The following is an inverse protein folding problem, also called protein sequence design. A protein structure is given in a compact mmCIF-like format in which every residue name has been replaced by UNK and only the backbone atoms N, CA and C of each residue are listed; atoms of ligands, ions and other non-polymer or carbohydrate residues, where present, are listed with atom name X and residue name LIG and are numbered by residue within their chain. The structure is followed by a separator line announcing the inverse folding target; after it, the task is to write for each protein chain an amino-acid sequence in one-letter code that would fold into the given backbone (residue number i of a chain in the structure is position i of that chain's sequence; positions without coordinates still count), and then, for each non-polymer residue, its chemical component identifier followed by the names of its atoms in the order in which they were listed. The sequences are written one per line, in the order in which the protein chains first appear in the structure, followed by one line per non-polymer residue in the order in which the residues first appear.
data_IF_888097990969
#
_entry.id   IF_888097990969
#
_cell.length_a   1.000
_cell.length_b   1.000
_cell.length_c   1.000
_cell.angle_alpha   90.00
_cell.angle_beta   90.00
_cell.angle_gamma   90.00
#
_symmetry.space_group_name_H-M   'P 1'
#
loop_
_entity.id
_entity.type
_entity.pdbx_description
1 polymer ?
#
# COMPACT_ATOMS: atom_id res chain seq x y z
N UNK A 1 15.93 -14.51 -5.55
CA UNK A 1 14.93 -15.85 -4.63
C UNK A 1 13.85 -15.37 -4.32
N UNK A 2 12.53 -16.03 -4.90
CA UNK A 2 11.03 -15.56 -5.28
C UNK A 2 10.44 -15.57 -4.44
N UNK A 3 9.68 -14.10 -3.70
CA UNK A 3 9.54 -14.13 -2.96
C UNK A 3 8.26 -14.92 -2.37
N UNK A 4 7.92 -15.85 -3.11
CA UNK A 4 6.75 -17.12 -2.81
C UNK A 4 7.40 -18.08 -2.40
N UNK A 5 8.55 -18.78 -2.43
CA UNK A 5 9.40 -19.22 -1.93
C UNK A 5 10.03 -18.60 -0.05
N UNK A 6 10.37 -17.71 -0.70
CA UNK A 6 10.80 -16.96 0.69
C UNK A 6 9.47 -16.99 2.21
N UNK A 7 8.35 -16.39 1.94
CA UNK A 7 7.21 -16.65 2.55
C UNK A 7 7.33 -18.28 3.12
N UNK A 8 6.87 -19.20 2.02
CA UNK A 8 6.77 -20.50 2.54
C UNK A 8 7.76 -21.02 3.35
N UNK A 9 9.06 -20.56 3.35
CA UNK A 9 9.99 -21.20 3.96
C UNK A 9 10.25 -20.24 5.65
N UNK A 10 9.59 -19.63 5.59
CA UNK A 10 9.56 -18.70 6.99
C UNK A 10 8.10 -19.05 7.42
N UNK A 11 6.85 -19.33 6.89
CA UNK A 11 5.97 -20.50 7.99
C UNK A 11 6.21 -21.84 7.62
N UNK A 12 6.94 -22.06 7.02
CA UNK A 12 7.69 -24.18 7.73
C UNK A 12 8.79 -23.58 9.18
N UNK A 13 9.40 -22.99 8.69
CA UNK A 13 10.34 -22.68 9.95
C UNK A 13 9.43 -22.05 11.17
N UNK A 14 8.54 -21.27 11.19
CA UNK A 14 7.55 -20.91 11.93
C UNK A 14 6.38 -22.17 12.75
N UNK A 15 6.10 -22.85 11.99
CA UNK A 15 5.12 -24.32 12.36
C UNK A 15 6.36 -25.10 12.47
N UNK A 16 7.42 -25.81 12.44
CA UNK A 16 8.17 -26.16 13.08
C UNK A 16 8.53 -26.18 14.12
N UNK A 17 8.84 -24.80 14.97
CA UNK A 17 9.36 -24.24 16.10
C UNK A 17 7.98 -24.45 16.94
N UNK A 18 7.25 -24.58 16.50
CA UNK A 18 5.58 -24.67 17.52
C UNK A 18 5.90 -26.14 18.28
N UNK A 19 6.49 -26.85 17.71
CA UNK A 19 5.88 -28.32 17.32
C UNK A 19 6.77 -28.74 19.20
N UNK A 20 8.24 -28.42 19.19
CA UNK A 20 9.34 -28.57 19.71
C UNK A 20 8.85 -28.00 21.56
N UNK A 21 8.39 -27.40 21.86
CA UNK A 21 8.09 -26.56 23.03
C UNK A 21 7.27 -26.74 23.98
N UNK A 22 5.92 -27.60 23.58
CA UNK A 22 4.62 -28.36 24.27
C UNK A 22 5.26 -28.96 25.53
N UNK A 23 6.50 -28.90 25.76
CA UNK A 23 6.96 -29.18 27.84
C UNK A 23 7.40 -28.05 28.59
N UNK A 24 6.75 -27.33 28.66
CA UNK A 24 7.15 -26.75 29.99
C UNK A 24 6.34 -26.17 31.19
N UNK A 25 6.73 -27.32 32.09
CA UNK A 25 6.32 -27.73 33.63
C UNK A 25 5.36 -26.27 33.92
N UNK A 26 3.95 -27.14 34.29
CA UNK A 26 3.15 -25.82 35.14
C UNK A 26 3.86 -26.41 36.79
N UNK A 27 4.19 -25.34 37.28
CA UNK A 27 4.36 -25.08 38.42
C UNK A 27 3.54 -24.08 39.09
N UNK A 28 1.98 -24.02 39.60
CA UNK A 28 2.04 -23.26 40.72
C UNK A 28 1.32 -22.16 41.07
N UNK A 29 -0.10 -21.95 41.17
CA UNK A 29 -0.39 -20.22 41.99
C UNK A 29 -0.17 -19.08 41.58
N UNK A 30 0.82 -19.01 39.93
CA UNK A 30 0.53 -17.50 39.45
C UNK A 30 -0.74 -17.75 38.36
N UNK A 31 -1.40 -16.95 38.38
CA UNK A 31 -2.11 -16.43 37.39
C UNK A 31 -1.79 -16.83 35.99
N UNK A 32 -1.84 -17.61 34.67
CA UNK A 32 -1.40 -18.05 33.67
C UNK A 32 -0.91 -16.69 32.72
N UNK A 33 -0.96 -15.56 32.96
CA UNK A 33 -0.67 -14.45 32.21
C UNK A 33 0.34 -13.69 32.59
N UNK A 34 0.95 -13.80 33.81
CA UNK A 34 1.92 -12.74 34.81
C UNK A 34 3.81 -13.24 34.43
N UNK A 35 3.82 -14.08 32.87
CA UNK A 35 4.95 -14.35 32.84
C UNK A 35 5.70 -13.13 31.80
N UNK A 36 6.94 -13.23 32.25
CA UNK A 36 7.98 -12.55 31.48
C UNK A 36 8.50 -13.17 30.42
N UNK A 37 8.45 -13.01 29.29
CA UNK A 37 8.96 -14.14 28.04
C UNK A 37 8.56 -13.28 26.58
N UNK A 38 8.79 -13.96 25.45
CA UNK A 38 8.85 -13.91 24.45
C UNK A 38 7.63 -14.32 23.54
N UNK A 39 6.92 -13.81 23.34
CA UNK A 39 5.62 -14.23 21.97
C UNK A 39 6.52 -13.85 21.00
N UNK A 40 5.56 -15.03 20.15
CA UNK A 40 6.21 -14.49 18.24
C UNK A 40 4.68 -14.27 17.84
N UNK A 41 4.34 -13.59 16.72
CA UNK A 41 3.12 -13.29 16.11
C UNK A 41 3.18 -13.03 14.64
N UNK A 42 1.84 -13.82 13.97
CA UNK A 42 1.10 -13.22 12.76
C UNK A 42 0.25 -12.50 13.10
N UNK A 43 0.14 -11.45 11.78
CA UNK A 43 -0.85 -10.38 11.52
C UNK A 43 -1.69 -10.18 10.18
N UNK A 44 -2.67 -10.26 10.50
CA UNK A 44 -3.06 -10.04 8.73
C UNK A 44 -4.09 -9.03 9.29
N UNK A 45 -4.87 -8.29 8.05
CA UNK A 45 -5.37 -6.80 8.43
C UNK A 45 -5.95 -6.42 7.06
N UNK A 46 -7.16 -5.05 7.40
CA UNK A 46 -7.29 -4.67 6.18
C UNK A 46 -7.30 -2.95 6.40
N UNK A 47 -5.53 -2.86 5.76
CA UNK A 47 -5.46 -0.89 5.75
C UNK A 47 -6.25 -0.16 4.96
N UNK A 48 -6.78 0.93 5.32
CA UNK A 48 -7.48 2.22 4.92
C UNK A 48 -5.73 3.45 4.40
N UNK A 49 -5.71 3.38 3.34
CA UNK A 49 -4.50 4.50 3.41
C UNK A 49 -4.51 5.54 3.16
N UNK A 50 -3.80 6.66 3.60
CA UNK A 50 -4.55 7.87 3.07
C UNK A 50 -4.11 8.49 1.68
N UNK A 51 -5.08 9.14 1.39
CA UNK A 51 -5.64 9.18 -0.36
C UNK A 51 -4.23 10.43 -0.48
N UNK A 52 -3.49 11.05 -0.01
CA UNK A 52 -2.78 12.44 0.02
C UNK A 52 -1.71 12.01 -0.74
N UNK A 53 -0.89 10.43 -0.48
CA UNK A 53 0.00 9.99 -1.51
C UNK A 53 -0.43 9.44 -2.53
N UNK A 54 -1.84 8.82 -3.02
CA UNK A 54 -2.66 8.43 -3.74
C UNK A 54 -2.31 9.50 -4.94
N UNK A 55 -2.38 10.81 -4.68
CA UNK A 55 -2.61 12.06 -5.65
C UNK A 55 -0.88 11.87 -6.72
N UNK A 56 0.13 11.41 -6.11
CA UNK A 56 1.33 10.94 -6.72
C UNK A 56 0.91 10.43 -7.94
N UNK A 57 -0.63 9.40 -8.47
CA UNK A 57 -0.46 8.84 -9.46
C UNK A 57 -1.66 9.39 -10.47
N UNK A 58 -2.22 10.74 -9.97
CA UNK A 58 -3.06 11.72 -11.04
C UNK A 58 -2.48 12.36 -11.74
N UNK A 59 -1.40 12.05 -12.23
CA UNK A 59 -1.05 13.04 -13.33
C UNK A 59 -0.61 14.04 -13.47
N UNK A 60 -0.86 15.19 -12.99
CA UNK A 60 -0.80 16.40 -12.62
C UNK A 60 0.85 16.81 -12.83
N UNK A 61 1.06 18.01 -13.15
CA UNK A 61 2.24 18.49 -12.99
C UNK A 61 3.13 19.01 -11.84
N UNK A 62 2.64 18.73 -10.92
CA UNK A 62 3.19 18.74 -9.48
C UNK A 62 4.05 17.64 -9.00
N UNK A 63 3.97 16.09 -9.74
CA UNK A 63 4.62 15.34 -9.95
C UNK A 63 5.42 15.89 -11.12
N UNK A 64 6.35 14.45 -10.82
CA UNK A 64 6.85 14.35 -12.41
C UNK A 64 6.23 13.17 -13.57
N UNK A 65 5.72 12.87 -13.33
CA UNK A 65 5.09 11.52 -14.27
C UNK A 65 3.48 12.54 -14.46
N UNK A 66 3.42 13.21 -15.72
CA UNK A 66 2.13 13.57 -15.93
C UNK A 66 1.24 12.76 -17.26
N UNK A 67 0.04 13.29 -17.72
CA UNK A 67 -0.80 13.14 -18.74
C UNK A 67 -0.13 13.61 -19.63
N UNK A 68 -0.01 14.64 -19.81
CA UNK A 68 0.43 15.70 -20.92
C UNK A 68 1.50 15.32 -21.66
N UNK A 69 2.59 14.91 -20.48
CA UNK A 69 4.30 14.39 -21.06
C UNK A 69 3.70 13.13 -21.95
N UNK A 70 2.96 12.54 -21.98
CA UNK A 70 2.71 11.26 -22.59
C UNK A 70 1.65 11.60 -23.77
N UNK A 71 0.33 12.47 -23.64
CA UNK A 71 -0.06 12.96 -24.91
C UNK A 71 0.21 13.44 -25.91
N UNK A 72 1.36 14.39 -25.38
CA UNK A 72 2.59 15.20 -26.18
C UNK A 72 3.70 14.73 -26.69
N UNK A 73 3.68 13.58 -26.48
CA UNK A 73 5.37 12.74 -26.59
C UNK A 73 5.13 12.33 -28.00
N UNK A 74 6.22 12.20 -29.06
CA UNK A 74 6.09 12.35 -30.79
C UNK A 74 6.27 10.30 -29.93
N UNK A 75 6.85 9.73 -29.18
CA UNK A 75 6.22 8.48 -29.11
C UNK A 75 4.85 7.67 -29.19
N UNK A 76 4.28 8.69 -28.22
CA UNK A 76 2.65 7.79 -27.83
C UNK A 76 2.14 8.78 -28.14
N UNK A 77 1.76 9.96 -28.49
CA UNK A 77 0.75 10.46 -28.75
C UNK A 77 0.35 10.77 -29.64
N UNK A 78 0.91 10.46 -31.04
CA UNK A 78 0.02 9.98 -32.38
C UNK A 78 -0.51 8.32 -32.45
N UNK A 79 -0.18 7.54 -31.52
CA UNK A 79 -0.78 6.27 -31.50
C UNK A 79 -2.06 6.38 -30.78
N UNK A 80 -1.94 7.16 -29.54
CA UNK A 80 -3.13 7.51 -28.64
C UNK A 80 -4.47 8.09 -29.54
N UNK A 81 -3.69 9.13 -30.26
CA UNK A 81 -4.69 9.86 -31.48
C UNK A 81 -5.11 9.17 -32.22
N UNK A 82 -4.20 7.96 -32.98
CA UNK A 82 -5.07 7.36 -34.08
C UNK A 82 -5.75 6.54 -33.56
N UNK A 83 -5.40 6.02 -32.15
CA UNK A 83 -6.66 4.65 -31.58
C UNK A 83 -8.07 5.70 -31.33
N UNK A 84 -7.81 6.73 -30.63
CA UNK A 84 -8.93 7.40 -30.38
C UNK A 84 -9.94 7.84 -31.81
N UNK A 85 -9.26 7.97 -32.71
CA UNK A 85 -9.85 8.13 -34.20
C UNK A 85 -10.69 7.23 -34.64
N UNK A 86 -9.45 6.03 -34.87
CA UNK A 86 -9.91 4.51 -34.96
C UNK A 86 -10.93 3.86 -34.08
N UNK A 87 -10.99 4.37 -32.75
CA UNK A 87 -12.84 3.67 -32.25
C UNK A 87 -14.00 4.79 -32.57
N UNK A 88 -13.34 5.78 -32.91
CA UNK A 88 -14.61 7.06 -33.26
C UNK A 88 -14.61 7.56 -32.40
N UNK A 89 -14.11 8.16 -31.46
CA UNK A 89 -14.28 8.46 -30.39
C UNK A 89 -14.05 10.07 -30.30
N UNK A 90 -13.04 10.19 -31.39
CA UNK A 90 -12.78 11.82 -31.90
C UNK A 90 -12.97 11.98 -33.48
N UNK A 91 -13.01 13.25 -33.89
CA UNK A 91 -12.84 13.43 -35.00
C UNK A 91 -11.55 14.11 -35.36
N UNK A 92 -11.31 14.04 -36.84
CA UNK A 92 -9.78 14.47 -37.37
C UNK A 92 -9.91 15.39 -37.86
N UNK A 93 -11.09 16.00 -37.98
CA UNK A 93 -11.77 17.34 -38.45
C UNK A 93 -11.78 18.46 -37.23
N UNK A 94 -12.24 17.61 -36.13
CA UNK A 94 -12.10 18.74 -35.13
C UNK A 94 -10.62 18.35 -34.02
N UNK A 95 -10.29 17.27 -34.02
CA UNK A 95 -9.02 17.65 -33.47
C UNK A 95 -8.10 17.10 -34.16
N UNK A 96 -7.59 17.55 -35.16
CA UNK A 96 -6.92 17.18 -36.10
C UNK A 96 -5.69 16.69 -36.06
N UNK A 97 -4.34 16.91 -34.83
CA UNK A 97 -3.30 16.28 -34.23
C UNK A 97 -3.52 16.18 -32.86
N UNK A 98 -2.75 15.26 -32.32
CA UNK A 98 -2.42 14.81 -30.84
C UNK A 98 -1.91 16.04 -30.07
N UNK A 99 -1.57 16.84 -30.58
CA UNK A 99 -0.96 17.68 -30.06
C UNK A 99 -2.18 18.84 -29.67
N UNK A 100 -3.21 18.62 -30.10
CA UNK A 100 -4.35 19.01 -29.91
C UNK A 100 -5.72 19.12 -28.72
N UNK A 101 -4.90 17.36 -28.20
CA UNK A 101 -6.06 16.53 -27.03
C UNK A 101 -5.94 17.49 -25.73
N UNK A 102 -7.20 17.60 -25.37
CA UNK A 102 -7.56 18.48 -24.41
C UNK A 102 -7.64 17.90 -22.70
N UNK A 103 -7.06 17.69 -22.02
CA UNK A 103 -7.59 17.08 -20.79
C UNK A 103 -8.37 18.17 -20.10
N UNK A 104 -9.35 17.64 -19.86
CA UNK A 104 -10.42 18.88 -19.45
C UNK A 104 -10.67 18.49 -17.79
N UNK A 105 -10.70 17.21 -17.05
CA UNK A 105 -10.35 16.93 -15.90
C UNK A 105 -9.22 16.36 -15.24
N UNK A 106 -8.48 17.18 -14.10
CA UNK A 106 -7.25 16.30 -13.52
C UNK A 106 -8.13 15.26 -13.03
N UNK A 107 -6.96 14.09 -12.68
CA UNK A 107 -7.10 12.69 -12.52
C UNK A 107 -7.19 13.50 -10.70
N UNK A 108 -8.80 12.56 -10.04
CA UNK A 108 -9.11 12.36 -8.75
C UNK A 108 -8.54 10.93 -8.53
N UNK A 109 -7.54 10.74 -7.97
CA UNK A 109 -6.74 9.44 -7.05
C UNK A 109 -7.55 8.89 -5.86
N UNK A 110 -7.57 7.75 -5.84
CA UNK A 110 -7.81 7.37 -4.27
C UNK A 110 -7.29 5.95 -4.52
N UNK A 111 -6.90 5.37 -2.87
CA UNK A 111 -6.43 4.36 -2.77
C UNK A 111 -7.59 3.33 -2.03
N UNK A 112 -7.75 1.89 -3.05
CA UNK A 112 -8.48 1.10 -2.05
C UNK A 112 -8.38 0.66 -1.00
N UNK A 113 -8.91 0.00 -0.38
CA UNK A 113 -8.76 -0.77 0.69
C UNK A 113 -7.79 -1.98 0.26
N UNK A 114 -6.23 -2.14 1.20
CA UNK A 114 -5.14 -2.68 0.86
C UNK A 114 -5.28 -3.86 2.03
N UNK A 115 -4.62 -5.56 2.23
CA UNK A 115 -4.69 -6.21 2.95
C UNK A 115 -3.08 -5.85 3.41
N UNK A 116 -3.39 -6.25 4.36
CA UNK A 116 -1.64 -6.24 5.22
C UNK A 116 -1.30 -7.43 5.91
N UNK A 117 0.02 -7.90 6.09
CA UNK A 117 0.13 -8.88 6.49
C UNK A 117 1.48 -8.82 7.25
N UNK A 118 1.45 -9.58 8.39
CA UNK A 118 2.91 -9.02 9.30
C UNK A 118 2.97 -10.27 10.00
N UNK A 119 4.01 -9.90 10.84
CA UNK A 119 4.85 -11.00 11.50
C UNK A 119 5.40 -10.11 12.80
N UNK A 120 5.51 -10.70 13.90
CA UNK A 120 6.54 -9.59 15.03
C UNK A 120 7.07 -10.39 15.94
N UNK A 121 7.12 -9.93 16.91
CA UNK A 121 7.53 -10.34 18.67
C UNK A 121 7.15 -9.45 19.37
N UNK A 122 7.30 -9.86 20.57
CA UNK A 122 6.65 -9.31 21.92
C UNK A 122 7.18 -9.85 23.07
N UNK A 123 8.22 -8.88 23.41
CA UNK A 123 8.76 -9.26 24.49
C UNK A 123 8.49 -8.65 26.05
N UNK A 124 8.05 -9.28 27.23
CA UNK A 124 7.36 -8.65 28.34
C UNK A 124 8.31 -8.93 29.64
N UNK A 125 9.03 -7.36 29.78
CA UNK A 125 9.96 -7.40 30.67
C UNK A 125 9.27 -7.69 32.45
N UNK A 126 7.92 -7.09 32.72
CA UNK A 126 7.65 -7.24 33.40
C UNK A 126 6.36 -7.72 33.53
N UNK A 127 5.40 -8.06 34.43
CA UNK A 127 4.25 -8.14 33.99
C UNK A 127 3.58 -7.36 33.49
N UNK A 128 2.75 -7.49 32.19
CA UNK A 128 1.96 -6.57 31.70
C UNK A 128 2.49 -5.33 30.70
N UNK A 129 4.12 -5.23 30.79
CA UNK A 129 4.50 -4.15 30.30
C UNK A 129 5.75 -4.62 29.41
N UNK A 130 6.38 -4.12 28.38
CA UNK A 130 6.76 -4.94 27.15
C UNK A 130 7.51 -3.93 26.24
N UNK A 131 8.14 -4.73 25.35
CA UNK A 131 8.40 -4.13 23.82
C UNK A 131 7.56 -4.76 22.99
N UNK A 132 7.45 -4.32 21.81
CA UNK A 132 6.61 -5.10 20.27
C UNK A 132 7.82 -4.54 19.40
N UNK A 133 8.19 -5.52 18.41
CA UNK A 133 8.36 -5.57 16.84
C UNK A 133 7.81 -6.24 16.04
N UNK A 134 7.25 -5.62 14.57
CA UNK A 134 6.41 -6.12 13.83
C UNK A 134 7.01 -5.47 12.64
N UNK A 135 6.70 -6.34 11.57
CA UNK A 135 6.91 -5.99 10.18
C UNK A 135 5.76 -6.02 9.28
N UNK A 136 5.55 -5.75 8.62
CA UNK A 136 4.21 -5.83 8.21
C UNK A 136 4.49 -4.92 6.20
N UNK A 137 3.87 -6.15 5.65
CA UNK A 137 4.13 -5.62 4.07
C UNK A 137 2.45 -5.52 3.53
N UNK A 138 2.28 -4.80 2.72
CA UNK A 138 0.81 -4.27 2.06
C UNK A 138 1.18 -3.78 0.63
N UNK A 139 0.29 -4.20 -0.10
CA UNK A 139 0.26 -3.77 -1.78
C UNK A 139 -1.10 -2.88 -1.91
N UNK A 140 -0.46 -1.63 -2.38
CA UNK A 140 -1.66 -0.33 -2.55
C UNK A 140 -1.46 -0.35 -4.10
N UNK A 141 -2.75 -0.10 -4.41
CA UNK A 141 -3.59 0.46 -5.41
C UNK A 141 -4.48 1.50 -5.50
N UNK A 142 -4.06 2.25 -6.26
CA UNK A 142 -4.41 3.66 -6.29
C UNK A 142 -5.03 3.80 -7.61
N UNK A 143 -6.45 4.43 -7.51
CA UNK A 143 -6.95 4.19 -9.02
C UNK A 143 -7.66 5.71 -9.30
N UNK A 144 -7.89 6.11 -10.45
CA UNK A 144 -8.32 7.28 -10.73
C UNK A 144 -8.77 7.57 -12.32
N UNK A 145 -9.79 8.66 -12.43
CA UNK A 145 -10.44 9.27 -13.88
C UNK A 145 -9.96 10.28 -14.21
N UNK A 146 -9.48 10.76 -15.48
CA UNK A 146 -9.66 12.08 -15.95
C UNK A 146 -10.41 11.90 -17.35
N UNK A 147 -10.39 13.06 -18.15
CA UNK A 147 -10.87 13.06 -19.13
C UNK A 147 -10.55 13.87 -20.36
N UNK A 148 -10.59 13.40 -21.42
CA UNK A 148 -10.06 14.05 -23.00
C UNK A 148 -11.12 14.48 -23.35
N UNK A 149 -11.24 15.40 -24.12
CA UNK A 149 -12.14 16.44 -24.87
C UNK A 149 -11.93 15.76 -26.51
N UNK A 150 -13.25 15.34 -26.77
CA UNK A 150 -13.46 14.72 -27.99
C UNK A 150 -13.51 15.78 -29.10
N UNK A 151 -13.50 16.72 -29.09
CA UNK A 151 -13.50 18.13 -30.05
C UNK A 151 -14.74 18.45 -30.15
N UNK A 152 -16.29 17.75 -29.80
CA UNK A 152 -17.41 17.82 -30.47
C UNK A 152 -18.14 18.88 -30.01
N UNK A 153 -18.15 19.66 -31.02
CA UNK A 153 -18.94 20.76 -30.20
C UNK A 153 -20.51 20.75 -29.80
N UNK A 154 -21.12 21.44 -28.59
CA UNK A 154 -21.64 21.60 -28.04
C UNK A 154 -23.57 21.30 -28.29
N UNK A 155 -23.47 21.88 -29.70
CA UNK A 155 -24.82 22.36 -30.45
C UNK A 155 -24.83 20.63 -31.20
N UNK A 156 -24.01 19.33 -30.91
CA UNK A 156 -24.05 18.21 -31.43
C UNK A 156 -24.66 17.13 -31.05
N UNK A 157 -24.78 17.61 -29.83
CA UNK A 157 -24.91 17.05 -28.57
C UNK A 157 -26.62 15.74 -28.58
N UNK A 158 -26.87 15.37 -29.98
CA UNK A 158 -27.88 14.21 -29.69
C UNK A 158 -27.11 13.12 -29.28
N UNK A 159 -26.04 12.60 -29.81
CA UNK A 159 -25.38 11.07 -30.14
C UNK A 159 -24.06 11.20 -29.74
N UNK A 160 -22.93 11.82 -29.37
CA UNK A 160 -21.79 11.85 -29.39
C UNK A 160 -21.42 12.92 -27.79
N UNK A 161 -20.22 11.41 -26.93
CA UNK A 161 -20.00 12.17 -25.89
C UNK A 161 -19.37 13.36 -26.10
N UNK A 162 -18.85 14.07 -25.12
CA UNK A 162 -18.41 15.87 -25.54
C UNK A 162 -16.88 15.49 -24.13
N UNK A 163 -17.25 14.37 -23.62
CA UNK A 163 -15.68 13.92 -23.15
C UNK A 163 -15.48 12.39 -22.97
N UNK A 164 -14.64 11.96 -23.38
CA UNK A 164 -13.94 10.40 -23.58
C UNK A 164 -12.79 10.38 -22.03
N UNK A 165 -14.10 9.29 -21.27
CA UNK A 165 -13.35 8.64 -19.63
C UNK A 165 -11.93 7.98 -19.60
N UNK A 166 -10.84 8.42 -19.27
CA UNK A 166 -9.90 7.44 -19.26
C UNK A 166 -9.31 7.22 -17.90
N UNK A 167 -8.75 5.58 -17.42
CA UNK A 167 -8.12 5.63 -16.33
C UNK A 167 -6.91 5.99 -15.89
N UNK A 168 -7.11 6.41 -14.89
CA UNK A 168 -5.56 6.30 -14.45
C UNK A 168 -5.20 5.03 -13.17
N UNK A 169 -4.06 4.55 -12.96
CA UNK A 169 -3.95 3.30 -12.34
C UNK A 169 -2.45 3.43 -11.75
N UNK A 170 -1.98 3.42 -10.66
CA UNK A 170 -0.72 3.13 -9.80
C UNK A 170 -0.61 1.96 -8.69
N UNK A 171 0.41 1.75 -8.85
CA UNK A 171 0.53 0.45 -7.18
C UNK A 171 1.72 0.29 -6.84
N UNK A 172 1.63 0.26 -5.89
CA UNK A 172 2.94 0.15 -4.79
C UNK A 172 3.04 -0.88 -4.07
N UNK A 173 3.91 -1.22 -3.23
CA UNK A 173 4.31 -1.87 -1.98
C UNK A 173 4.98 -0.83 -1.17
N UNK A 174 4.56 -1.14 0.18
CA UNK A 174 4.96 -0.76 1.51
C UNK A 174 5.47 -1.97 2.36
N UNK A 175 6.19 -1.70 2.73
CA UNK A 175 6.95 -2.30 3.92
C UNK A 175 6.79 -1.43 5.80
N UNK A 176 6.38 -1.49 6.73
CA UNK A 176 6.57 -1.46 8.45
C UNK A 176 7.27 -1.86 9.15
N UNK A 177 7.95 -0.92 10.11
CA UNK A 177 9.33 -2.06 11.02
C UNK A 177 8.55 -0.76 12.18
N UNK A 178 7.80 -1.63 12.67
CA UNK A 178 7.09 -0.93 14.11
C UNK A 178 8.10 -1.41 14.80
N UNK A 179 8.48 -0.69 15.70
CA UNK A 179 9.43 -0.55 17.36
C UNK A 179 8.30 0.23 18.16
N UNK A 180 8.46 -0.72 19.25
CA UNK A 180 7.37 0.27 20.32
C UNK A 180 7.21 -0.35 21.54
N UNK A 181 6.58 -0.01 22.52
CA UNK A 181 6.30 -0.38 23.99
C UNK A 181 5.11 -0.66 24.24
N UNK A 182 4.44 -1.76 24.80
CA UNK A 182 3.08 -2.27 25.05
C UNK A 182 2.72 -1.81 26.85
N UNK A 183 1.41 -1.79 27.01
CA UNK A 183 0.69 -2.34 28.05
C UNK A 183 -0.40 -3.07 28.20
N UNK A 184 -0.65 -3.98 28.93
CA UNK A 184 -1.32 -4.79 29.01
C UNK A 184 -2.73 -4.38 30.16
N UNK A 185 -4.20 -4.53 30.07
CA UNK A 185 -4.53 -4.18 31.38
C UNK A 185 -5.41 -5.51 31.06
N UNK A 186 -5.65 -6.08 32.11
CA UNK A 186 -6.53 -7.15 32.76
C UNK A 186 -7.65 -6.66 32.33
N UNK A 187 -9.27 -7.64 31.92
CA UNK A 187 -10.20 -7.42 31.83
C UNK A 187 -10.99 -8.75 32.38
N UNK A 188 -10.57 -9.47 32.14
CA UNK A 188 -10.89 -10.95 33.09
C UNK A 188 -9.67 -11.90 32.87
N UNK A 189 -10.14 -13.02 33.35
CA UNK A 189 -8.88 -14.37 33.00
C UNK A 189 -8.57 -14.59 31.70
N UNK A 190 -9.22 -14.52 30.66
CA UNK A 190 -8.60 -14.70 29.77
C UNK A 190 -8.85 -13.74 28.33
N UNK A 191 -9.31 -12.33 29.20
CA UNK A 191 -9.64 -11.47 28.22
C UNK A 191 -8.68 -10.09 28.99
N UNK A 192 -7.87 -9.16 27.60
CA UNK A 192 -7.06 -8.07 28.77
C UNK A 192 -7.47 -7.11 27.02
N UNK A 193 -7.29 -5.88 27.65
CA UNK A 193 -7.12 -4.32 26.89
C UNK A 193 -5.40 -4.31 26.58
N UNK A 194 -5.27 -4.13 25.62
CA UNK A 194 -3.76 -3.70 25.44
C UNK A 194 -3.51 -2.47 24.05
N UNK A 195 -2.31 -1.92 24.68
CA UNK A 195 -2.25 -0.68 23.62
C UNK A 195 -0.76 -0.91 23.15
N UNK A 196 -0.29 -0.63 22.16
CA UNK A 196 0.94 -0.95 21.68
C UNK A 196 1.25 0.78 21.41
N UNK A 197 2.08 1.40 21.59
CA UNK A 197 2.62 2.69 20.75
C UNK A 197 4.17 2.65 20.49
N UNK A 198 5.07 3.77 19.44
CA UNK A 198 5.82 3.17 18.96
C UNK A 198 6.26 4.16 17.89
N UNK A 199 7.61 3.91 17.09
CA UNK A 199 7.82 4.55 15.79
C UNK A 199 7.81 3.30 14.63
N UNK A 200 7.48 3.80 13.82
CA UNK A 200 7.20 3.09 12.79
C UNK A 200 8.68 3.42 11.70
N UNK A 201 9.28 2.98 11.21
CA UNK A 201 10.03 3.72 9.75
C UNK A 201 9.26 2.49 8.46
N UNK A 202 9.36 3.18 7.35
CA UNK A 202 8.64 2.64 6.27
C UNK A 202 8.94 2.82 4.96
N UNK A 203 8.91 1.44 4.19
CA UNK A 203 9.44 2.07 2.51
C UNK A 203 8.99 1.62 1.98
N UNK A 204 8.34 2.38 1.21
CA UNK A 204 7.42 2.42 -0.45
C UNK A 204 8.04 2.42 -1.05
N UNK A 205 7.95 1.48 -2.18
CA UNK A 205 7.98 1.27 -3.53
C UNK A 205 7.05 1.30 -4.86
N UNK A 206 7.20 2.53 -5.69
CA UNK A 206 6.03 2.22 -6.67
C UNK A 206 6.75 1.38 -7.86
N UNK A 207 5.65 0.21 -8.05
CA UNK A 207 5.54 -0.42 -9.22
C UNK A 207 5.25 -0.43 -10.42
N UNK A 208 4.18 0.49 -10.22
CA UNK A 208 3.29 0.47 -12.03
C UNK A 208 3.15 1.97 -11.47
N UNK A 209 2.56 2.64 -12.68
CA UNK A 209 2.15 4.18 -12.86
C UNK A 209 1.31 4.44 -14.21
N UNK A 210 0.30 4.07 -14.98
CA UNK A 210 0.21 3.68 -16.06
C UNK A 210 -1.36 4.50 -16.11
N UNK A 211 -1.23 4.81 -17.46
CA UNK A 211 -3.27 5.26 -17.71
C UNK A 211 -3.71 4.71 -18.76
N UNK A 212 -5.44 4.23 -18.79
CA UNK A 212 -5.93 3.78 -19.76
C UNK A 212 -6.75 4.74 -20.77
N UNK A 213 -6.14 4.96 -21.88
CA UNK A 213 -6.77 5.87 -23.53
C UNK A 213 -7.24 4.82 -24.50
N UNK A 214 -8.71 5.05 -24.79
CA UNK A 214 -8.63 3.57 -25.14
C UNK A 214 -8.99 2.61 -25.55
N UNK A 215 -9.20 1.77 -23.99
CA UNK A 215 -8.64 0.27 -24.03
C UNK A 215 -7.05 -0.20 -24.23
N UNK A 216 -6.40 0.87 -24.26
CA UNK A 216 -4.83 0.85 -24.28
C UNK A 216 -4.15 1.21 -23.00
N UNK A 217 -3.26 0.42 -22.35
CA UNK A 217 -2.70 1.12 -21.38
C UNK A 217 -1.14 1.54 -21.63
N UNK A 218 -0.80 3.02 -21.08
CA UNK A 218 0.14 3.54 -21.37
C UNK A 218 0.79 3.80 -20.02
N UNK A 219 2.45 3.22 -20.10
CA UNK A 219 3.09 3.72 -18.70
C UNK A 219 3.76 5.31 -18.85
N UNK A 220 3.57 5.72 -17.59
CA UNK A 220 4.25 7.12 -17.07
C UNK A 220 4.81 6.78 -16.74
N UNK A 221 5.73 5.42 -16.10
CA UNK A 221 7.13 5.34 -15.51
C UNK A 221 8.11 5.40 -16.32
N UNK A 222 7.86 4.51 -17.75
CA UNK A 222 8.69 4.16 -18.88
C UNK A 222 8.77 5.26 -19.28
N UNK A 223 8.55 6.62 -19.80
CA UNK A 223 8.84 7.68 -20.41
C UNK A 223 9.94 8.11 -19.48
N UNK A 224 10.73 8.13 -18.50
CA UNK A 224 11.20 8.45 -17.26
C UNK A 224 12.65 7.24 -17.81
N UNK A 225 12.07 6.40 -17.60
CA UNK A 225 13.41 5.39 -17.74
C UNK A 225 14.50 5.46 -19.12
N UNK A 226 14.10 6.62 -19.93
CA UNK A 226 15.36 7.24 -21.19
C UNK A 226 15.48 5.89 -21.61
N UNK A 227 14.63 5.15 -22.19
CA UNK A 227 14.27 4.00 -23.06
C UNK A 227 14.19 5.10 -24.64
N UNK A 228 15.28 5.63 -25.12
CA UNK A 228 15.56 5.82 -26.24
C UNK A 228 15.78 4.91 -27.34
N UNK A 229 14.78 4.10 -27.98
CA UNK A 229 14.73 3.19 -28.85
C UNK A 229 16.63 3.54 -29.79
N UNK A 230 17.25 4.04 -29.21
CA UNK A 230 18.71 4.21 -30.36
C UNK A 230 20.03 3.81 -29.00
N UNK A 231 19.59 3.85 -27.77
CA UNK A 231 20.69 3.35 -26.81
C UNK A 231 20.65 2.13 -26.38
N UNK A 232 21.03 1.11 -27.03
CA UNK A 232 21.68 -0.24 -26.59
C UNK A 232 21.92 -0.46 -25.18
N UNK A 233 21.29 0.34 -24.56
CA UNK A 233 21.45 0.44 -22.69
C UNK A 233 20.26 -0.22 -22.36
N UNK A 234 20.77 -1.31 -21.10
CA UNK A 234 19.62 -2.42 -20.44
C UNK A 234 18.52 -1.52 -19.55
N UNK A 235 17.68 -1.29 -20.05
CA UNK A 235 16.52 -0.92 -19.55
C UNK A 235 16.58 -1.04 -17.87
N UNK A 236 17.27 0.60 -17.00
CA UNK A 236 16.88 0.38 -15.55
C UNK A 236 15.87 0.58 -15.41
N UNK A 237 14.52 -0.35 -14.83
CA UNK A 237 13.90 -0.43 -14.04
C UNK A 237 13.79 0.64 -13.11
N UNK A 238 13.71 1.98 -12.92
CA UNK A 238 13.51 3.59 -12.34
C UNK A 238 12.74 3.27 -11.20
N UNK A 239 12.96 2.78 -10.31
CA UNK A 239 11.94 2.58 -8.98
C UNK A 239 11.45 3.51 -8.55
N UNK A 240 10.99 4.33 -8.74
CA UNK A 240 10.59 5.33 -7.45
C UNK A 240 9.93 4.66 -6.26
N UNK A 241 10.96 5.01 -5.23
CA UNK A 241 10.84 4.90 -3.54
C UNK A 241 11.21 5.87 -2.72
N UNK A 242 10.81 5.46 -1.69
CA UNK A 242 11.44 6.24 -0.44
C UNK A 242 11.31 5.62 0.82
N UNK A 243 12.39 6.12 2.09
CA UNK A 243 12.24 5.76 3.29
C UNK A 243 11.23 7.16 4.15
N UNK A 244 10.27 6.56 5.02
CA UNK A 244 9.73 7.05 5.50
C UNK A 244 9.86 7.04 7.15
N UNK A 245 9.02 8.00 7.75
CA UNK A 245 8.68 7.62 9.33
C UNK A 245 7.99 8.01 9.86
N UNK A 246 7.67 7.32 11.23
CA UNK A 246 6.20 8.41 11.97
C UNK A 246 6.23 7.81 13.16
N UNK A 247 4.84 7.46 13.74
CA UNK A 247 4.31 7.24 15.14
C UNK A 247 3.29 6.28 14.54
N UNK A 248 3.36 5.32 15.75
CA UNK A 248 2.06 4.22 15.55
C UNK A 248 1.42 3.94 16.80
N UNK A 249 0.03 4.13 17.31
CA UNK A 249 -0.63 3.40 18.10
C UNK A 249 -1.88 2.46 18.08
N UNK A 250 -1.53 1.66 18.82
CA UNK A 250 -2.56 -0.02 18.78
C UNK A 250 -3.43 -0.32 19.78
N UNK A 251 -4.70 0.16 19.54
CA UNK A 251 -5.47 -0.47 20.87
C UNK A 251 -6.09 -1.82 20.00
N UNK A 252 -5.71 -2.82 20.86
CA UNK A 252 -6.23 -3.72 20.89
C UNK A 252 -6.79 -4.88 22.02
N UNK A 253 -7.71 -5.99 21.70
CA UNK A 253 -8.10 -7.04 22.56
C UNK A 253 -7.54 -8.22 22.37
N UNK A 254 -7.19 -8.86 23.73
CA UNK A 254 -6.28 -10.04 23.69
C UNK A 254 -7.29 -10.93 24.56
N UNK A 255 -7.34 -11.64 23.86
CA UNK A 255 -8.21 -13.37 23.74
C UNK A 255 -7.41 -14.09 23.96
N UNK A 256 -7.60 -14.85 25.33
CA UNK A 256 -5.95 -15.89 25.55
C UNK A 256 -6.96 -17.09 26.09
N UNK A 257 -6.35 -18.16 24.85
CA UNK A 257 -7.20 -19.66 24.86
C UNK A 257 -6.82 -20.28 25.51
N UNK A 258 -7.54 -21.50 25.95
CA UNK A 258 -7.13 -22.56 27.26
C UNK A 258 -5.08 -22.80 27.10
N UNK A 259 -4.81 -23.17 25.64
CA UNK A 259 -3.32 -23.47 25.14
C UNK A 259 -2.44 -22.53 25.76
N UNK A 260 -2.89 -21.27 26.06
CA UNK A 260 -2.03 -20.21 26.03
C UNK A 260 -1.58 -19.06 24.89
N UNK A 261 -1.98 -20.04 24.05
CA UNK A 261 -2.51 -18.68 22.74
C UNK A 261 -3.12 -17.61 22.92
N UNK A 262 -2.76 -16.70 22.29
CA UNK A 262 -3.33 -15.61 22.03
C UNK A 262 -3.61 -15.13 20.33
N UNK A 263 -5.45 -14.17 20.79
CA UNK A 263 -5.60 -14.12 20.02
C UNK A 263 -6.25 -12.45 19.87
N UNK A 264 -5.42 -11.61 19.23
CA UNK A 264 -6.07 -9.87 18.97
C UNK A 264 -6.31 -9.22 17.96
N UNK A 265 -7.60 -8.57 18.48
CA UNK A 265 -8.84 -8.00 17.71
C UNK A 265 -8.43 -6.31 17.88
N UNK A 266 -7.53 -5.86 16.77
CA UNK A 266 -6.60 -4.78 17.10
C UNK A 266 -7.20 -3.17 15.87
N UNK A 267 -7.05 -2.22 16.26
CA UNK A 267 -7.04 -0.94 15.28
C UNK A 267 -5.45 -0.61 15.48
N UNK A 268 -4.76 -0.04 14.53
CA UNK A 268 -3.77 0.90 14.58
C UNK A 268 -3.95 1.85 13.47
N UNK A 269 -3.45 3.17 14.58
CA UNK A 269 -3.11 4.48 13.49
C UNK A 269 -1.89 4.87 13.95
N UNK A 270 -2.02 4.94 12.76
CA UNK A 270 -0.59 5.48 12.03
C UNK A 270 -0.31 7.29 11.67
N UNK A 271 0.38 7.89 12.13
CA UNK A 271 0.87 9.36 12.13
C UNK A 271 2.08 9.07 11.20
N UNK A 272 2.38 8.96 9.80
CA UNK A 272 3.31 8.86 8.98
C UNK A 272 4.24 9.33 7.67
N UNK A 273 5.03 9.69 7.65
CA UNK A 273 5.61 10.43 6.55
C UNK A 273 6.16 9.26 5.45
N UNK A 274 5.13 9.33 4.48
CA UNK A 274 5.45 8.47 3.50
C UNK A 274 6.50 9.23 2.39
N UNK A 275 7.87 9.06 2.23
CA UNK A 275 8.55 9.64 1.25
C UNK A 275 8.64 9.33 -0.28
N UNK A 276 7.52 9.85 -0.69
CA UNK A 276 7.64 9.56 -2.08
C UNK A 276 7.78 11.10 -3.10
N UNK A 277 8.77 11.02 -4.11
CA UNK A 277 8.91 12.39 -4.64
C UNK A 277 7.87 13.19 -5.19
N UNK A 278 7.79 14.13 -4.17
CA UNK A 278 6.57 15.79 -4.46
C UNK A 278 5.48 15.18 -3.23
N UNK A 279 5.42 14.07 -2.38
CA UNK A 279 4.54 13.93 -1.38
C UNK A 279 5.25 13.13 -0.52
N UNK A 280 5.98 13.90 0.87
CA UNK A 280 6.42 13.68 1.66
C UNK A 280 6.30 14.47 2.93
N UNK A 281 4.78 15.05 3.28
CA UNK A 281 4.00 14.90 4.17
C UNK A 281 3.51 14.03 5.21
N UNK A 282 3.39 14.25 6.67
CA UNK A 282 2.63 13.22 7.86
C UNK A 282 1.36 13.48 7.32
N UNK A 283 0.89 12.24 7.44
CA UNK A 283 -0.40 11.87 7.22
C UNK A 283 -0.99 10.73 8.02
N UNK A 284 -2.05 10.34 8.02
CA UNK A 284 -2.94 9.38 9.04
C UNK A 284 -3.27 8.19 8.28
N UNK A 285 -3.43 7.33 8.72
CA UNK A 285 -3.40 6.00 8.25
C UNK A 285 -3.46 4.72 8.88
N UNK A 286 -4.75 4.18 8.71
CA UNK A 286 -5.81 3.07 9.67
C UNK A 286 -5.42 1.77 9.13
N UNK A 287 -5.40 1.00 10.42
CA UNK A 287 -5.35 -0.11 9.95
C UNK A 287 -6.43 -1.52 11.17
N UNK A 288 -7.28 -2.17 10.54
CA UNK A 288 -7.95 -3.32 11.20
C UNK A 288 -7.10 -4.75 11.26
N UNK A 289 -6.98 -5.03 12.39
CA UNK A 289 -6.14 -6.27 11.96
C UNK A 289 -6.95 -7.91 12.94
N UNK A 290 -6.05 -8.81 12.96
CA UNK A 290 -6.48 -9.95 13.44
C UNK A 290 -4.83 -10.76 14.02
N UNK A 291 -4.61 -10.54 15.30
CA UNK A 291 -2.96 -11.25 15.50
C UNK A 291 -3.21 -12.65 16.19
N UNK A 292 -2.53 -13.39 15.93
CA UNK A 292 -2.50 -15.00 16.72
C UNK A 292 -0.77 -14.91 17.10
N UNK A 293 -0.83 -14.90 18.49
CA UNK A 293 -0.02 -15.24 19.18
C UNK A 293 0.32 -16.64 19.53
N UNK A 294 1.59 -17.03 19.97
CA UNK A 294 2.44 -17.99 20.40
C UNK A 294 2.19 -17.85 21.79
N UNK A 295 2.40 -18.85 22.44
CA UNK A 295 2.29 -19.03 23.75
C UNK A 295 4.15 -18.12 24.23
N UNK A 296 4.17 -18.04 25.46
CA UNK A 296 5.62 -17.43 25.72
C UNK A 296 6.37 -18.34 26.26
N UNK A 297 7.69 -18.16 25.93
CA UNK A 297 9.14 -18.88 25.83
C UNK A 297 9.83 -18.15 27.13
#
# INVERSE_FOLDING_TARGET
MNTKTFVATLLTALLGTVQHTATAQSNSNNEPFDFVGLSVFIDAGATLPNNHTAAFYNGRQENQNTIERILYSEMYGYDIWRNLVDLELISPSAIPSYRELEIVEPASTQYSIAMQLGLGFRYDFVKRFGMIARFDYLKLTAKGIFNLSSGAPSSILSNRNQYIPCGIYGTENRTYIDLGLFKSFAISDNLRFVVDLGLNVNSTKVLTNSMEIGGKEYSILDVWSGNSPNMGMQAYEYYQSGIGYGLFVSPNIEYILPNAMGVDFGFSFYYTKINIPGYNTFAPQYTVYIRFLTNKF
#
